data_IF_668718914242
#
_entry.id   IF_668718914242
#
_cell.length_a   1.000
_cell.length_b   1.000
_cell.length_c   1.000
_cell.angle_alpha   90.00
_cell.angle_beta   90.00
_cell.angle_gamma   90.00
#
_symmetry.space_group_name_H-M   'P 1'
#
loop_
_entity.id
_entity.type
_entity.pdbx_description
1 polymer ?
#
# COMPACT_ATOMS: atom_id res chain seq x y z
N UNK A 1 16.32 -34.02 38.08
CA UNK A 1 16.27 -32.28 37.72
C UNK A 1 16.58 -31.22 38.27
N UNK A 2 17.24 -30.35 38.49
CA UNK A 2 17.49 -29.58 39.39
C UNK A 2 16.58 -28.07 38.94
N UNK A 3 15.77 -27.51 39.74
CA UNK A 3 14.40 -26.46 39.10
C UNK A 3 15.29 -25.57 38.40
N UNK A 4 16.37 -25.33 38.49
CA UNK A 4 17.40 -24.31 37.30
C UNK A 4 17.30 -24.87 35.94
N UNK A 5 17.93 -26.20 35.79
CA UNK A 5 17.57 -26.84 34.53
C UNK A 5 16.28 -26.44 33.79
N UNK A 6 14.89 -26.52 34.68
CA UNK A 6 13.83 -26.69 34.51
C UNK A 6 12.82 -25.14 33.71
N UNK A 7 13.98 -24.65 34.59
CA UNK A 7 14.15 -22.79 34.16
C UNK A 7 14.28 -22.51 33.09
N UNK A 8 15.82 -22.96 32.92
CA UNK A 8 16.78 -22.69 31.35
C UNK A 8 16.06 -23.37 30.28
N UNK A 9 15.22 -24.66 30.44
CA UNK A 9 14.91 -25.81 29.50
C UNK A 9 13.26 -23.88 29.13
N UNK A 10 12.54 -24.06 29.93
CA UNK A 10 11.46 -23.44 29.76
C UNK A 10 11.71 -21.83 29.20
N UNK A 11 13.18 -20.84 29.58
CA UNK A 11 13.13 -19.31 29.20
C UNK A 11 13.78 -20.04 27.83
N UNK A 12 14.50 -20.59 27.19
CA UNK A 12 14.35 -21.01 25.97
C UNK A 12 13.93 -21.20 25.15
N UNK A 13 12.89 -22.34 25.41
CA UNK A 13 12.01 -22.31 25.35
C UNK A 13 10.65 -21.50 24.56
N UNK A 14 10.70 -20.40 25.53
CA UNK A 14 9.93 -19.18 25.06
C UNK A 14 10.58 -18.49 23.97
N UNK A 15 12.31 -18.37 24.21
CA UNK A 15 12.72 -17.79 23.07
C UNK A 15 12.95 -18.16 21.70
N UNK A 16 12.63 -19.44 21.82
CA UNK A 16 12.46 -20.24 20.20
C UNK A 16 10.66 -19.69 19.89
N UNK A 17 9.80 -19.80 20.63
CA UNK A 17 8.69 -19.67 20.06
C UNK A 17 8.22 -18.27 19.78
N UNK A 18 8.52 -17.17 20.70
CA UNK A 18 8.78 -15.96 20.25
C UNK A 18 9.53 -15.60 18.80
N UNK A 19 11.01 -16.27 18.55
CA UNK A 19 11.50 -16.25 17.34
C UNK A 19 11.28 -16.83 16.18
N UNK A 20 9.84 -17.83 16.37
CA UNK A 20 9.04 -18.28 15.29
C UNK A 20 9.79 -19.69 14.61
N UNK A 21 10.70 -20.12 15.82
CA UNK A 21 12.04 -21.32 15.49
C UNK A 21 11.42 -22.39 16.49
N UNK A 22 10.06 -22.95 16.60
CA UNK A 22 9.54 -23.87 17.56
C UNK A 22 10.46 -25.36 17.33
N UNK A 23 11.10 -25.98 18.17
CA UNK A 23 11.90 -27.54 17.37
C UNK A 23 10.94 -28.95 18.03
N UNK A 24 10.06 -28.56 19.22
CA UNK A 24 9.40 -29.92 19.20
C UNK A 24 7.67 -29.04 19.40
N UNK A 25 7.12 -28.46 19.02
CA UNK A 25 5.92 -27.92 19.17
C UNK A 25 5.73 -26.97 18.36
N UNK A 26 3.66 -27.36 17.91
CA UNK A 26 2.99 -26.19 16.68
C UNK A 26 3.33 -25.03 16.58
N UNK A 27 4.23 -24.50 17.09
CA UNK A 27 4.93 -22.79 17.05
C UNK A 27 3.46 -21.79 17.67
N UNK A 28 2.90 -22.40 18.13
CA UNK A 28 1.23 -21.59 18.99
C UNK A 28 1.78 -21.18 19.84
N UNK A 29 1.48 -19.47 19.96
CA UNK A 29 1.88 -19.08 21.18
C UNK A 29 1.04 -19.16 22.64
N UNK A 30 0.84 -20.39 23.17
CA UNK A 30 -0.03 -20.84 24.06
C UNK A 30 0.72 -22.23 25.36
N UNK A 31 0.35 -21.89 26.19
CA UNK A 31 0.62 -22.56 27.50
C UNK A 31 1.24 -24.12 26.94
N UNK A 32 -0.06 -24.49 26.69
CA UNK A 32 0.44 -25.79 25.88
C UNK A 32 1.23 -26.31 25.44
N UNK A 33 1.74 -25.20 24.46
CA UNK A 33 2.57 -25.22 23.34
C UNK A 33 3.92 -24.87 24.22
N UNK A 34 4.03 -24.00 25.09
CA UNK A 34 5.40 -24.18 25.96
C UNK A 34 5.51 -25.18 26.91
N UNK A 35 4.68 -25.35 27.27
CA UNK A 35 4.92 -26.88 27.88
C UNK A 35 5.40 -28.00 27.08
N UNK A 36 5.02 -28.36 25.70
CA UNK A 36 5.72 -29.47 24.90
C UNK A 36 6.75 -28.95 24.44
N UNK A 37 7.40 -27.71 24.39
CA UNK A 37 8.64 -27.40 23.70
C UNK A 37 9.41 -27.33 24.49
N UNK A 38 9.67 -26.91 26.33
CA UNK A 38 10.07 -26.87 27.42
C UNK A 38 10.56 -28.25 27.96
N UNK A 39 9.17 -29.18 26.97
CA UNK A 39 9.47 -30.83 27.61
C UNK A 39 8.80 -30.87 28.95
N UNK A 40 7.94 -30.14 29.23
CA UNK A 40 7.63 -29.96 31.25
C UNK A 40 6.17 -30.04 31.33
N UNK A 41 5.83 -30.28 31.91
CA UNK A 41 4.49 -30.71 32.44
C UNK A 41 3.74 -29.18 32.68
N UNK A 42 2.29 -28.90 32.24
CA UNK A 42 1.88 -27.57 32.29
C UNK A 42 1.47 -27.46 33.79
N UNK A 43 0.96 -28.01 34.18
CA UNK A 43 1.48 -27.93 36.11
C UNK A 43 2.39 -27.32 36.38
N UNK A 44 3.66 -27.44 36.01
CA UNK A 44 5.00 -26.56 36.43
C UNK A 44 4.60 -25.72 35.99
N UNK A 45 4.32 -24.89 34.72
CA UNK A 45 4.09 -23.54 34.50
C UNK A 45 2.79 -23.15 34.87
N UNK A 46 1.99 -23.62 35.92
CA UNK A 46 1.34 -22.86 36.53
C UNK A 46 1.70 -22.93 38.04
N UNK A 47 2.28 -24.10 38.82
CA UNK A 47 2.27 -24.09 40.28
C UNK A 47 3.69 -23.66 40.71
N UNK A 48 4.71 -24.31 40.08
CA UNK A 48 6.03 -23.55 40.28
C UNK A 48 6.83 -22.65 39.47
N UNK A 49 6.22 -22.42 37.87
CA UNK A 49 6.80 -21.13 37.57
C UNK A 49 6.08 -20.24 36.49
N UNK A 50 5.16 -19.44 37.49
CA UNK A 50 4.14 -18.84 37.33
C UNK A 50 5.26 -17.38 36.99
N UNK A 51 6.12 -16.94 37.16
CA UNK A 51 7.04 -15.91 36.90
C UNK A 51 6.91 -16.17 35.72
N UNK A 52 7.88 -17.57 35.12
CA UNK A 52 7.86 -17.97 33.44
C UNK A 52 6.45 -17.29 32.03
N UNK A 53 5.63 -17.97 33.20
CA UNK A 53 4.39 -18.17 32.64
C UNK A 53 3.75 -16.86 32.49
N UNK A 54 3.77 -16.16 33.66
CA UNK A 54 3.65 -13.79 33.53
C UNK A 54 4.34 -13.48 32.29
N UNK A 55 5.64 -13.93 32.31
CA UNK A 55 6.52 -13.39 31.24
C UNK A 55 6.76 -13.85 30.04
N UNK A 56 6.16 -14.82 29.33
CA UNK A 56 5.10 -15.48 28.64
C UNK A 56 4.38 -14.95 27.88
N UNK A 57 3.50 -14.27 28.76
CA UNK A 57 2.32 -13.21 28.31
C UNK A 57 2.56 -11.89 28.11
N UNK A 58 3.25 -11.59 28.61
CA UNK A 58 3.67 -10.22 28.62
C UNK A 58 4.20 -10.14 27.28
N UNK A 59 5.21 -10.43 27.12
CA UNK A 59 6.07 -10.74 25.50
C UNK A 59 4.69 -11.00 24.59
N UNK A 60 4.07 -12.57 25.07
CA UNK A 60 2.78 -12.48 23.90
C UNK A 60 1.87 -10.94 23.86
N UNK A 61 1.79 -10.33 25.03
CA UNK A 61 1.22 -9.02 24.72
C UNK A 61 1.60 -7.75 24.82
N UNK A 62 3.07 -8.03 24.34
CA UNK A 62 3.70 -7.05 24.01
C UNK A 62 3.92 -7.34 21.96
N UNK A 63 3.63 -8.23 21.80
CA UNK A 63 3.80 -8.97 20.51
C UNK A 63 1.91 -8.67 19.62
N UNK A 64 1.17 -9.10 20.90
CA UNK A 64 -0.01 -9.39 19.93
C UNK A 64 -0.50 -7.62 20.10
N UNK A 65 -0.59 -6.93 21.04
CA UNK A 65 -0.22 -5.07 21.20
C UNK A 65 0.50 -4.87 19.94
N UNK A 66 -0.24 -4.03 19.03
CA UNK A 66 0.17 -3.39 17.99
C UNK A 66 0.99 -2.58 17.72
N UNK A 67 2.48 -2.79 17.52
CA UNK A 67 4.03 -1.99 17.52
C UNK A 67 3.59 -0.90 17.01
N UNK A 68 3.50 0.43 17.82
CA UNK A 68 3.74 1.79 17.08
C UNK A 68 4.17 1.90 15.94
N UNK A 69 5.03 1.22 15.10
CA UNK A 69 5.37 0.87 13.90
C UNK A 69 4.22 0.38 12.93
N UNK A 70 3.48 -0.54 13.58
CA UNK A 70 2.54 -1.04 12.40
C UNK A 70 1.21 0.10 12.82
N UNK A 71 0.93 0.97 13.70
CA UNK A 71 -0.14 1.96 13.62
C UNK A 71 0.68 2.93 12.59
N UNK A 72 1.80 3.55 12.93
CA UNK A 72 2.40 4.32 11.83
C UNK A 72 2.17 3.79 10.38
N UNK A 73 2.54 2.75 10.14
CA UNK A 73 2.21 1.90 8.73
C UNK A 73 1.13 1.99 8.22
N UNK A 74 -0.11 1.84 9.33
CA UNK A 74 -1.60 2.30 9.20
C UNK A 74 -2.31 3.39 8.29
N UNK A 75 -1.04 4.65 8.85
CA UNK A 75 -1.71 5.93 8.63
C UNK A 75 -0.72 5.89 7.30
N UNK A 76 0.66 5.66 7.03
CA UNK A 76 1.06 5.57 5.81
C UNK A 76 0.61 4.91 4.56
N UNK A 77 -0.35 3.82 5.17
CA UNK A 77 -1.35 2.78 4.08
C UNK A 77 -2.55 3.70 3.74
N UNK A 78 -3.14 4.60 4.57
CA UNK A 78 -4.29 5.54 5.18
C UNK A 78 -4.07 6.25 3.62
N UNK A 79 -2.76 7.27 3.94
CA UNK A 79 -2.64 8.46 3.22
C UNK A 79 -2.20 8.40 1.75
N UNK A 80 -1.28 6.87 1.59
CA UNK A 80 -1.12 6.55 0.15
C UNK A 80 -2.20 6.37 -0.56
N UNK A 81 -3.20 5.72 0.03
CA UNK A 81 -4.94 5.34 -0.06
C UNK A 81 -5.85 6.58 -0.39
N UNK A 82 -5.46 7.86 -0.09
CA UNK A 82 -5.86 8.83 -0.53
C UNK A 82 -5.30 9.38 -1.67
N UNK A 83 -3.87 9.54 -1.38
CA UNK A 83 -2.79 10.12 -2.85
C UNK A 83 -3.49 9.21 -4.06
N UNK A 84 -3.31 7.62 -3.98
CA UNK A 84 -3.77 7.22 -5.17
C UNK A 84 -5.47 7.49 -5.99
N UNK A 85 -6.32 7.74 -4.89
CA UNK A 85 -7.46 8.46 -4.83
C UNK A 85 -7.58 9.65 -5.69
N UNK A 86 -6.97 10.77 -5.15
CA UNK A 86 -6.88 11.66 -5.81
C UNK A 86 -6.29 11.81 -7.29
N UNK A 87 -5.12 11.06 -7.10
CA UNK A 87 -4.28 11.06 -8.11
C UNK A 87 -5.21 9.84 -9.52
N UNK A 88 -5.70 9.65 -9.18
CA UNK A 88 -6.46 9.36 -10.41
C UNK A 88 -7.98 10.24 -10.58
N UNK A 89 -8.48 10.77 -9.99
CA UNK A 89 -9.96 11.64 -10.10
C UNK A 89 -8.44 12.79 -11.43
N UNK A 90 -7.52 13.38 -10.67
CA UNK A 90 -7.05 14.41 -11.45
C UNK A 90 -6.45 13.85 -12.89
N UNK A 91 -6.39 12.38 -13.00
CA UNK A 91 -5.88 12.10 -14.32
C UNK A 91 -6.87 11.56 -14.96
N UNK A 92 -8.30 11.37 -14.62
CA UNK A 92 -9.21 11.31 -15.38
C UNK A 92 -9.87 12.51 -15.69
N UNK A 93 -9.64 13.78 -14.85
CA UNK A 93 -9.83 15.17 -15.45
C UNK A 93 -9.21 15.24 -16.79
N UNK A 94 -8.13 15.11 -16.20
CA UNK A 94 -7.00 15.16 -17.40
C UNK A 94 -7.26 14.56 -18.98
N UNK A 95 -7.36 13.22 -18.71
CA UNK A 95 -8.06 12.73 -20.06
C UNK A 95 -9.39 13.16 -20.76
N UNK A 96 -10.52 13.91 -19.76
CA UNK A 96 -11.87 14.61 -20.56
C UNK A 96 -10.92 15.53 -21.12
N UNK A 97 -10.17 16.67 -20.45
CA UNK A 97 -10.24 17.46 -20.85
C UNK A 97 -9.49 17.33 -22.33
N UNK A 98 -8.35 16.56 -22.22
CA UNK A 98 -7.76 16.41 -23.36
C UNK A 98 -8.61 15.78 -24.51
N UNK A 99 -9.34 14.92 -23.92
CA UNK A 99 -10.65 13.82 -25.62
C UNK A 99 -11.29 15.66 -25.62
N UNK A 100 -11.32 16.45 -25.02
CA UNK A 100 -12.28 17.81 -25.34
C UNK A 100 -11.41 18.96 -26.29
N UNK A 101 -10.22 18.88 -26.10
CA UNK A 101 -9.31 19.81 -26.94
C UNK A 101 -9.16 18.98 -27.94
N UNK A 102 -8.86 17.75 -27.77
CA UNK A 102 -8.70 16.85 -29.16
C UNK A 102 -9.98 17.13 -30.05
N UNK A 103 -11.59 17.24 -30.29
CA UNK A 103 -12.46 17.09 -30.27
C UNK A 103 -12.50 18.62 -31.11
N UNK A 104 -12.09 19.38 -30.60
CA UNK A 104 -12.71 20.91 -30.95
C UNK A 104 -10.95 21.35 -31.83
N UNK A 105 -10.25 21.29 -31.39
CA UNK A 105 -8.94 20.95 -32.75
C UNK A 105 -9.13 20.11 -33.81
N UNK A 106 -9.76 19.28 -34.30
CA UNK A 106 -10.11 18.29 -35.03
C UNK A 106 -11.65 18.79 -35.95
N UNK A 107 -12.23 19.73 -35.25
CA UNK A 107 -13.31 20.41 -35.86
C UNK A 107 -12.91 21.99 -36.38
N UNK A 108 -12.05 22.28 -35.76
CA UNK A 108 -11.21 24.10 -36.06
C UNK A 108 -9.92 23.36 -37.50
N UNK A 109 -9.66 21.97 -37.44
CA UNK A 109 -9.08 21.78 -38.82
C UNK A 109 -9.86 21.49 -40.11
N UNK A 110 -10.71 20.65 -39.77
CA UNK A 110 -12.17 21.40 -40.80
C UNK A 110 -12.63 22.12 -41.37
N UNK A 111 -12.72 23.06 -40.55
CA UNK A 111 -13.44 24.45 -40.52
C UNK A 111 -12.33 25.23 -41.43
N UNK A 112 -11.15 25.14 -41.06
CA UNK A 112 -9.99 26.31 -41.80
C UNK A 112 -9.89 25.35 -43.56
N UNK A 113 -9.49 24.02 -43.63
CA UNK A 113 -9.59 23.07 -44.49
C UNK A 113 -10.70 23.70 -45.44
N UNK A 114 -11.50 24.01 -44.86
CA UNK A 114 -13.07 24.27 -45.93
C UNK A 114 -12.93 25.86 -46.34
N UNK A 115 -12.74 26.68 -45.23
CA UNK A 115 -12.50 28.24 -45.70
C UNK A 115 -11.34 28.57 -46.61
N UNK A 116 -9.99 27.29 -46.41
CA UNK A 116 -9.18 27.73 -47.43
C UNK A 116 -9.74 26.94 -49.26
N UNK A 117 -10.58 25.60 -49.25
CA UNK A 117 -10.71 25.61 -50.34
C UNK A 117 -12.48 26.30 -50.98
N UNK A 118 -12.74 27.33 -50.15
CA UNK A 118 -13.94 28.11 -50.50
C UNK A 118 -12.74 29.34 -51.43
N UNK A 119 -11.47 30.23 -50.34
CA UNK A 119 -10.88 30.85 -51.14
C UNK A 119 -9.85 30.50 -52.31
N UNK A 120 -9.98 29.46 -52.60
CA UNK A 120 -9.51 28.98 -54.16
C UNK A 120 -10.17 28.82 -54.81
N UNK A 121 -11.18 28.51 -54.85
CA UNK A 121 -12.44 28.40 -55.24
C UNK A 121 -12.86 29.96 -56.21
N UNK A 122 -12.61 31.15 -55.35
CA UNK A 122 -12.89 32.11 -55.76
C UNK A 122 -12.11 32.76 -56.81
N UNK A 123 -12.33 32.84 -58.41
CA UNK A 123 -11.53 33.25 -59.28
C UNK A 123 -11.04 34.70 -58.69
N UNK A 124 -9.38 34.81 -59.08
CA UNK A 124 -9.00 36.08 -58.89
C UNK A 124 -9.59 37.27 -59.53
N UNK A 125 -10.44 38.00 -58.75
CA UNK A 125 -10.85 39.33 -59.54
C UNK A 125 -9.88 39.67 -60.60
N UNK A 126 -10.61 40.10 -61.87
CA UNK A 126 -9.93 40.76 -62.87
C UNK A 126 -9.72 42.08 -62.64
N UNK A 127 -8.17 42.13 -62.00
CA UNK A 127 -7.93 43.85 -61.96
C UNK A 127 -7.92 44.25 -62.76
N UNK A 128 -8.39 44.84 -63.52
CA UNK A 128 -8.35 45.95 -64.64
C UNK A 128 -7.70 47.11 -64.25
N UNK A 129 -5.86 47.54 -64.53
CA UNK A 129 -5.35 48.72 -64.11
C UNK A 129 -6.92 49.66 -65.01
N UNK A 130 -7.12 50.91 -64.65
CA UNK A 130 -7.51 51.99 -65.54
C UNK A 130 -6.49 52.67 -65.99
N UNK A 131 -6.73 53.18 -66.84
CA UNK A 131 -5.25 53.86 -68.29
C UNK A 131 -5.40 55.32 -67.09
N UNK A 132 -4.09 55.73 -67.10
CA UNK A 132 -3.72 56.96 -66.52
C UNK A 132 -3.83 58.03 -67.53
N UNK A 133 -5.04 59.26 -67.39
CA UNK A 133 -5.29 59.79 -68.53
C UNK A 133 -4.07 60.78 -69.19
N UNK A 134 -3.80 61.39 -70.26
CA UNK A 134 -2.57 62.38 -70.64
C UNK A 134 -2.62 63.14 -70.22
#
# INVERSE_FOLDING_TARGET
MTDEHERQAIAAAISRLLAGTPLRSSGALDIVTLAEEAGVKRNKLTHKHTDLKDLFYAERKARDGVPDSEITLREEIATLKEKIKNLREERDEYRIASETFARAMHVLTIENTNLRKEITKIPASSVRALPSRP
#
